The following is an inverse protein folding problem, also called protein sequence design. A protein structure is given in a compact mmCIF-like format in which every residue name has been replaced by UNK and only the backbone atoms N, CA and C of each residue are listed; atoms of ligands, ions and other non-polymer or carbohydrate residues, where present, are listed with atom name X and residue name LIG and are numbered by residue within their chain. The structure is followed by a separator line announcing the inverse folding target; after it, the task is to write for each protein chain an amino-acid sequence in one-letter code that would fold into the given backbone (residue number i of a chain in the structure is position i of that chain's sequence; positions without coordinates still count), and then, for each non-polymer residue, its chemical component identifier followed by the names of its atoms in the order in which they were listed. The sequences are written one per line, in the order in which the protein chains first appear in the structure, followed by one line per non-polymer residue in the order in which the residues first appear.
data_IF_005215324970
#
_entry.id   IF_005215324970
#
_cell.length_a   1.000
_cell.length_b   1.000
_cell.length_c   1.000
_cell.angle_alpha   90.00
_cell.angle_beta   90.00
_cell.angle_gamma   90.00
#
_symmetry.space_group_name_H-M   'P 1'
#
loop_
_entity.id
_entity.type
_entity.pdbx_description
1 polymer ?
#
# COMPACT_ATOMS: atom_id res chain seq x y z
N UNK A 1 18.04 -52.17 18.39
CA UNK A 1 16.52 -51.78 18.81
C UNK A 1 15.82 -50.92 19.73
N UNK A 2 15.35 -49.99 19.33
CA UNK A 2 14.30 -49.16 20.55
C UNK A 2 15.31 -47.95 20.77
N UNK A 3 15.06 -46.68 19.93
CA UNK A 3 15.27 -45.57 20.29
C UNK A 3 14.76 -44.69 18.94
N UNK A 4 14.39 -44.52 18.04
CA UNK A 4 14.25 -43.83 16.91
C UNK A 4 12.57 -43.89 16.86
N UNK A 5 12.18 -43.57 17.20
CA UNK A 5 10.88 -42.87 17.25
C UNK A 5 10.38 -41.89 18.25
N UNK A 6 10.39 -40.85 18.12
CA UNK A 6 9.85 -39.32 18.64
C UNK A 6 10.84 -38.11 18.36
N UNK A 7 11.08 -37.72 16.57
CA UNK A 7 11.03 -36.68 16.55
C UNK A 7 10.23 -36.05 15.16
N UNK A 8 9.23 -36.61 15.15
CA UNK A 8 8.24 -35.67 13.67
C UNK A 8 7.20 -35.08 14.10
N UNK A 9 7.20 -33.93 15.58
CA UNK A 9 6.71 -32.97 15.76
C UNK A 9 6.55 -31.79 14.91
N UNK A 10 5.63 -32.47 13.92
CA UNK A 10 4.44 -31.32 13.19
C UNK A 10 5.05 -29.82 13.31
N UNK A 11 6.29 -29.19 12.82
CA UNK A 11 5.82 -28.28 12.92
C UNK A 11 5.18 -27.86 11.06
N UNK A 12 3.71 -28.34 11.62
CA UNK A 12 2.83 -27.40 10.57
C UNK A 12 2.42 -25.94 10.71
N UNK A 13 3.21 -24.89 10.86
CA UNK A 13 3.14 -23.78 10.97
C UNK A 13 2.23 -23.53 9.75
N UNK A 14 0.70 -22.85 10.37
CA UNK A 14 0.21 -22.47 9.42
C UNK A 14 0.72 -21.33 9.20
N UNK A 15 2.34 -20.77 8.35
CA UNK A 15 1.87 -19.68 7.49
C UNK A 15 0.38 -19.48 6.66
N UNK A 16 0.24 -18.01 7.89
CA UNK A 16 -0.74 -17.49 6.87
C UNK A 16 -0.42 -17.29 5.30
N UNK A 17 -0.99 -17.19 4.12
CA UNK A 17 -0.80 -17.03 3.24
C UNK A 17 -0.35 -15.61 2.60
N UNK A 18 0.50 -14.97 2.03
CA UNK A 18 0.48 -12.93 1.93
C UNK A 18 -0.50 -12.75 1.84
N UNK A 19 -1.45 -13.10 1.24
CA UNK A 19 -2.65 -12.48 0.62
C UNK A 19 -3.57 -12.44 1.87
N UNK A 20 -3.79 -13.08 2.97
CA UNK A 20 -4.09 -12.93 4.37
C UNK A 20 -3.54 -12.19 5.19
N UNK A 21 -2.49 -12.00 5.06
CA UNK A 21 -1.81 -11.73 5.72
C UNK A 21 -1.79 -9.84 5.51
N UNK A 22 -1.96 -9.83 4.21
CA UNK A 22 -2.49 -8.48 3.32
C UNK A 22 -3.64 -7.79 4.03
N UNK A 23 -4.34 -8.58 3.94
CA UNK A 23 -6.03 -8.47 4.27
C UNK A 23 -5.84 -8.13 5.89
N UNK A 24 -4.93 -9.12 6.80
CA UNK A 24 -6.01 -8.94 8.12
C UNK A 24 -4.64 -6.98 8.62
N UNK A 25 -3.64 -7.09 7.55
CA UNK A 25 -2.75 -5.52 8.02
C UNK A 25 -4.03 -4.23 7.07
N UNK A 26 -4.79 -4.31 6.38
CA UNK A 26 -5.72 -3.67 5.89
C UNK A 26 -6.92 -3.58 6.79
N UNK A 27 -7.26 -4.50 7.08
CA UNK A 27 -8.71 -4.58 7.87
C UNK A 27 -8.49 -4.40 9.89
N UNK A 28 -7.35 -4.73 10.19
CA UNK A 28 -6.85 -4.87 11.54
C UNK A 28 -7.33 -5.74 12.12
N UNK A 29 -8.12 -4.87 13.46
CA UNK A 29 -8.92 -5.63 14.58
C UNK A 29 -10.41 -6.30 14.13
N UNK A 30 -10.39 -5.68 12.67
CA UNK A 30 -11.63 -6.05 12.11
C UNK A 30 -11.90 -7.48 11.35
N UNK A 31 -10.57 -8.01 11.35
CA UNK A 31 -10.25 -9.14 10.62
C UNK A 31 -11.23 -9.99 11.02
N UNK A 32 -10.54 -10.49 12.68
CA UNK A 32 -11.31 -11.44 13.62
C UNK A 32 -12.64 -11.67 13.41
N UNK A 33 -13.46 -10.30 13.42
CA UNK A 33 -14.70 -10.03 12.91
C UNK A 33 -15.43 -10.85 11.91
N UNK A 34 -14.89 -10.53 10.68
CA UNK A 34 -15.16 -11.31 9.36
C UNK A 34 -13.79 -12.55 9.02
N UNK A 35 -13.07 -13.06 9.69
CA UNK A 35 -12.24 -13.96 9.37
C UNK A 35 -12.83 -15.32 8.52
N UNK A 36 -14.19 -15.84 8.78
CA UNK A 36 -14.69 -16.62 7.64
C UNK A 36 -15.32 -15.96 6.42
N UNK A 37 -15.68 -14.66 6.19
CA UNK A 37 -15.64 -14.32 5.48
C UNK A 37 -14.72 -14.46 4.37
N UNK A 38 -13.82 -13.49 4.72
CA UNK A 38 -12.25 -13.01 4.19
C UNK A 38 -11.45 -14.70 3.76
N UNK A 39 -11.26 -15.63 4.43
CA UNK A 39 -10.98 -16.90 4.28
C UNK A 39 -11.58 -17.68 3.12
N UNK A 40 -13.08 -17.33 2.87
CA UNK A 40 -13.97 -17.33 1.20
C UNK A 40 -13.60 -16.81 0.62
N UNK A 41 -13.76 -15.31 0.51
CA UNK A 41 -13.05 -14.35 -0.50
C UNK A 41 -12.00 -14.14 -1.22
N UNK A 42 -10.86 -14.50 -0.23
CA UNK A 42 -9.02 -15.21 -0.59
C UNK A 42 -8.77 -16.51 -0.78
N UNK A 43 -9.22 -17.21 -0.78
CA UNK A 43 -9.42 -19.05 -0.90
C UNK A 43 -8.45 -19.23 -2.24
N UNK A 44 -8.60 -18.57 -3.22
CA UNK A 44 -7.62 -18.78 -4.06
C UNK A 44 -6.46 -17.33 -4.61
N UNK A 45 -5.93 -17.65 -3.53
CA UNK A 45 -4.85 -16.47 -3.04
C UNK A 45 -3.91 -16.43 -4.56
N UNK A 46 -3.90 -17.02 -5.59
CA UNK A 46 -3.12 -16.89 -7.03
C UNK A 46 -3.75 -16.04 -7.51
N UNK A 47 -5.08 -15.28 -7.41
CA UNK A 47 -5.46 -14.66 -8.28
C UNK A 47 -5.37 -12.97 -7.80
N UNK A 48 -4.78 -13.09 -6.69
CA UNK A 48 -4.34 -11.72 -6.68
C UNK A 48 -3.04 -11.32 -5.93
N UNK A 49 -2.03 -11.87 -7.12
CA UNK A 49 -0.98 -11.89 -7.86
C UNK A 49 -0.83 -10.90 -9.54
N UNK A 50 0.46 -9.94 -9.00
CA UNK A 50 1.13 -10.03 -10.83
C UNK A 50 2.24 -10.21 -10.81
N UNK A 51 1.98 -11.27 -11.43
CA UNK A 51 3.76 -12.13 -11.59
C UNK A 51 4.09 -12.52 -10.22
N UNK A 52 4.93 -12.16 -9.61
CA UNK A 52 5.57 -12.52 -8.14
C UNK A 52 5.01 -11.40 -7.06
N UNK A 53 4.27 -10.27 -7.67
CA UNK A 53 3.79 -9.33 -6.57
C UNK A 53 2.48 -9.06 -6.29
N UNK A 54 2.22 -9.10 -4.84
CA UNK A 54 0.78 -9.21 -4.84
C UNK A 54 -0.06 -7.53 -5.55
N UNK A 55 -1.14 -7.58 -5.65
CA UNK A 55 -2.27 -7.11 -6.47
C UNK A 55 -2.77 -6.07 -5.30
N UNK A 56 -2.35 -5.35 -4.89
CA UNK A 56 -2.95 -4.71 -3.66
C UNK A 56 -4.31 -3.88 -3.81
N UNK A 57 -4.38 -3.46 -5.13
CA UNK A 57 -5.52 -2.74 -5.44
C UNK A 57 -6.53 -4.15 -6.02
N UNK A 58 -6.34 -4.88 -6.38
CA UNK A 58 -6.97 -6.07 -6.46
C UNK A 58 -7.89 -6.67 -5.04
N UNK A 59 -7.49 -6.84 -4.15
CA UNK A 59 -7.21 -6.77 -2.65
C UNK A 59 -8.18 -6.12 -2.25
N UNK A 60 -7.58 -4.77 -2.37
CA UNK A 60 -8.47 -3.66 -1.77
C UNK A 60 -10.41 -3.46 -2.07
N UNK A 61 -10.22 -3.67 -3.53
CA UNK A 61 -11.03 -3.45 -5.03
C UNK A 61 -12.39 -4.98 -3.82
N UNK A 62 -11.78 -6.34 -3.60
CA UNK A 62 -12.25 -7.04 -3.37
C UNK A 62 -12.88 -6.57 -2.11
N UNK A 63 -12.25 -6.26 -0.75
CA UNK A 63 -12.58 -6.00 0.37
C UNK A 63 -14.12 -4.68 0.69
N UNK A 64 -13.75 -3.82 -0.27
CA UNK A 64 -14.77 -2.85 -0.99
C UNK A 64 -15.97 -3.36 -1.35
N UNK A 65 -16.23 -3.96 -2.37
CA UNK A 65 -17.33 -4.64 -3.23
C UNK A 65 -17.87 -5.67 -2.07
N UNK A 66 -17.11 -6.07 -0.71
CA UNK A 66 -17.59 -7.06 -0.11
C UNK A 66 -18.12 -6.13 1.49
N UNK A 67 -17.86 -4.86 1.48
CA UNK A 67 -18.03 -4.24 2.79
C UNK A 67 -17.65 -4.41 3.52
N UNK A 68 -16.31 -5.47 3.60
CA UNK A 68 -15.42 -5.26 4.40
C UNK A 68 -14.22 -3.91 5.00
N UNK A 69 -14.62 -3.16 3.44
CA UNK A 69 -13.49 -1.96 3.84
C UNK A 69 -14.70 -0.69 3.84
N UNK A 70 -14.60 -0.39 5.06
CA UNK A 70 -15.10 1.08 4.55
C UNK A 70 -14.30 2.63 5.42
N UNK A 71 -14.02 3.31 4.09
CA UNK A 71 -13.39 4.29 4.21
C UNK A 71 -14.00 5.63 5.06
N UNK A 72 -14.91 5.87 4.34
CA UNK A 72 -15.65 7.07 5.35
C UNK A 72 -15.70 7.29 6.07
N UNK A 73 -15.80 8.34 7.01
CA UNK A 73 -15.99 9.06 7.89
C UNK A 73 -17.60 9.78 8.36
N UNK A 74 -17.77 9.78 9.49
CA UNK A 74 -19.25 10.62 9.11
C UNK A 74 -18.48 12.30 9.32
N UNK A 75 -17.56 12.83 9.51
CA UNK A 75 -17.06 14.22 9.75
C UNK A 75 -16.16 14.13 9.30
N UNK A 76 -15.04 15.40 8.89
CA UNK A 76 -13.79 15.70 8.71
C UNK A 76 -13.02 14.97 9.41
N UNK A 77 -11.82 14.35 9.62
CA UNK A 77 -10.96 13.82 10.41
C UNK A 77 -9.68 14.01 9.82
N UNK A 78 -9.03 14.45 10.91
CA UNK A 78 -7.41 14.46 10.74
C UNK A 78 -6.61 13.16 11.07
N UNK A 79 -5.82 13.25 9.77
CA UNK A 79 -5.43 11.56 8.70
C UNK A 79 -3.64 11.67 9.24
N UNK A 80 -3.32 10.69 9.15
CA UNK A 80 -1.76 10.59 9.45
C UNK A 80 -1.55 9.19 8.52
N UNK A 81 -0.40 10.25 7.14
CA UNK A 81 -0.31 8.67 6.27
C UNK A 81 1.08 8.59 6.73
N UNK A 82 1.92 7.79 6.80
CA UNK A 82 3.16 7.13 6.54
C UNK A 82 3.15 6.90 5.03
N UNK A 83 4.90 7.00 4.35
CA UNK A 83 5.27 6.21 3.59
C UNK A 83 6.50 5.80 3.63
N UNK A 84 7.10 4.83 2.90
CA UNK A 84 8.39 4.49 3.17
C UNK A 84 8.55 3.69 1.80
N UNK A 85 9.95 3.87 1.72
CA UNK A 85 10.77 3.10 0.55
C UNK A 85 12.31 3.05 0.35
N UNK A 86 12.95 2.08 0.01
CA UNK A 86 14.21 2.08 -0.15
C UNK A 86 14.64 3.02 -1.76
N UNK A 87 15.53 3.66 -1.72
CA UNK A 87 15.80 4.16 -2.84
C UNK A 87 16.00 5.90 -2.74
N UNK A 88 15.76 6.68 -4.19
CA UNK A 88 15.84 7.68 -4.26
C UNK A 88 15.37 8.48 -3.55
N UNK A 89 15.65 9.67 -2.49
CA UNK A 89 14.61 10.70 -1.53
C UNK A 89 13.67 11.16 -3.10
N UNK A 90 14.53 12.33 -3.57
CA UNK A 90 13.93 13.19 -4.15
C UNK A 90 12.93 12.28 -5.44
N UNK A 91 13.00 11.10 -5.94
CA UNK A 91 12.03 10.66 -6.88
C UNK A 91 11.15 9.93 -5.44
N UNK A 92 11.21 9.38 -4.62
CA UNK A 92 10.06 9.00 -4.07
C UNK A 92 8.97 9.83 -3.70
N UNK A 93 9.48 11.18 -3.12
CA UNK A 93 8.68 12.68 -2.80
C UNK A 93 8.19 12.73 -4.02
N UNK A 94 9.33 13.15 -5.32
CA UNK A 94 7.79 13.48 -6.25
C UNK A 94 6.85 12.84 -6.79
N UNK A 95 7.20 11.33 -6.50
CA UNK A 95 6.47 10.20 -7.27
C UNK A 95 4.71 10.37 -6.32
N UNK A 96 5.23 10.22 -5.17
CA UNK A 96 3.75 9.91 -4.35
C UNK A 96 3.36 11.49 -3.80
N UNK A 97 4.28 12.57 -3.86
CA UNK A 97 3.58 14.04 -4.57
C UNK A 97 2.30 13.67 -5.69
N UNK A 98 3.03 13.96 -6.65
CA UNK A 98 2.35 13.80 -7.85
C UNK A 98 1.21 12.81 -7.89
N UNK A 99 1.10 11.54 -7.19
CA UNK A 99 -0.27 10.20 -7.19
C UNK A 99 -0.89 10.68 -6.11
N UNK A 100 -0.80 11.88 -5.10
CA UNK A 100 -1.25 12.07 -4.04
C UNK A 100 -2.39 13.37 -4.47
N UNK A 101 -1.83 14.19 -5.58
CA UNK A 101 -2.38 15.12 -6.11
C UNK A 101 -3.48 14.83 -7.13
N UNK A 102 -2.67 13.73 -8.08
CA UNK A 102 -3.76 13.66 -8.83
C UNK A 102 -4.59 12.65 -8.56
N UNK A 103 -5.16 11.84 -7.43
CA UNK A 103 -6.16 11.49 -6.61
C UNK A 103 -6.83 12.55 -5.81
N UNK A 104 -6.62 13.46 -5.66
CA UNK A 104 -7.23 14.38 -5.15
C UNK A 104 -6.57 15.11 -3.56
N UNK A 105 -5.49 14.66 -3.22
CA UNK A 105 -4.76 15.27 -2.08
C UNK A 105 -4.04 16.16 -2.43
N UNK A 106 -4.56 17.65 -3.06
CA UNK A 106 -3.40 18.70 -3.13
C UNK A 106 -2.71 19.20 -1.96
N UNK A 107 -3.69 19.28 -0.79
CA UNK A 107 -3.30 20.16 0.16
C UNK A 107 -3.14 19.02 1.92
N UNK A 108 -1.63 19.22 2.13
CA UNK A 108 -1.24 18.21 3.63
C UNK A 108 0.11 19.31 3.57
N UNK A 109 0.08 18.92 5.12
CA UNK A 109 1.67 19.34 5.65
C UNK A 109 2.69 17.95 6.43
N UNK A 110 3.84 18.21 6.31
CA UNK A 110 4.63 17.30 6.32
C UNK A 110 5.14 17.09 7.54
N UNK A 111 4.77 16.23 8.27
CA UNK A 111 4.81 16.14 10.19
C UNK A 111 6.22 15.69 10.13
N UNK A 112 6.84 14.45 9.30
CA UNK A 112 8.66 14.12 9.65
C UNK A 112 8.74 13.73 8.13
N UNK A 113 9.89 14.06 7.66
CA UNK A 113 10.79 13.47 7.31
C UNK A 113 12.22 12.93 7.27
N UNK A 114 12.30 11.52 7.65
CA UNK A 114 13.80 11.07 7.74
C UNK A 114 14.59 9.92 6.58
N UNK A 115 16.25 9.79 7.11
CA UNK A 115 16.13 8.52 6.44
C UNK A 115 16.79 7.79 7.41
N UNK A 116 16.33 6.50 7.14
CA UNK A 116 16.82 5.55 8.57
C UNK A 116 17.36 4.08 7.62
N UNK A 117 18.67 4.02 7.60
CA UNK A 117 19.58 3.08 6.45
C UNK A 117 19.47 3.72 5.27
N UNK A 118 18.68 2.85 4.43
CA UNK A 118 18.72 2.96 2.99
C UNK A 118 17.10 2.88 2.55
N UNK A 119 16.50 3.70 3.77
CA UNK A 119 14.72 4.08 3.57
C UNK A 119 14.67 5.07 3.95
N UNK A 120 13.79 5.62 3.07
CA UNK A 120 13.21 6.73 3.31
C UNK A 120 12.10 6.66 3.77
N UNK A 121 11.90 7.70 5.33
CA UNK A 121 10.62 7.92 5.42
C UNK A 121 9.75 9.16 5.85
N UNK A 122 8.72 9.40 5.12
CA UNK A 122 7.70 10.22 5.15
C UNK A 122 6.41 10.33 5.74
N UNK A 123 6.21 11.24 6.29
CA UNK A 123 4.51 11.34 7.19
C UNK A 123 4.59 12.31 7.30
N UNK A 124 2.83 12.41 6.54
CA UNK A 124 1.90 13.47 6.17
C UNK A 124 0.78 13.59 7.07
N UNK A 125 -0.21 14.82 7.00
CA UNK A 125 -1.02 14.99 7.88
C UNK A 125 -2.10 15.82 7.18
N UNK A 126 -2.94 15.29 6.73
CA UNK A 126 -4.11 16.07 6.02
C UNK A 126 -5.44 15.86 6.68
N UNK A 127 -6.65 16.83 5.95
CA UNK A 127 -7.77 16.53 6.70
C UNK A 127 -8.55 15.76 5.57
N UNK A 128 -9.84 15.11 6.22
CA UNK A 128 -10.48 14.62 4.93
C UNK A 128 -11.97 14.18 5.62
N UNK A 129 -12.87 13.63 4.62
CA UNK A 129 -13.76 13.07 4.66
C UNK A 129 -13.74 11.55 4.87
N UNK A 130 -12.47 11.33 4.16
CA UNK A 130 -11.98 9.68 3.91
C UNK A 130 -10.73 9.50 4.28
N UNK A 131 -10.91 7.95 4.70
CA UNK A 131 -9.18 7.76 4.73
C UNK A 131 -8.72 7.67 3.09
N UNK A 132 -7.72 7.42 2.61
CA UNK A 132 -6.96 7.68 1.62
C UNK A 132 -7.41 6.29 1.10
N UNK A 133 -7.98 6.34 -0.09
CA UNK A 133 -8.43 4.96 -1.27
C UNK A 133 -7.61 4.42 -1.10
N UNK A 134 -7.27 3.17 -1.04
CA UNK A 134 -5.55 3.04 -1.38
C UNK A 134 -5.37 1.87 -3.08
N UNK A 135 -6.91 1.46 -3.06
CA UNK A 135 -7.23 1.53 -4.45
C UNK A 135 -6.29 2.00 -5.19
N UNK A 136 -7.22 3.27 -5.72
CA UNK A 136 -6.83 4.18 -6.42
C UNK A 136 -5.54 4.37 -6.15
N UNK A 137 -4.84 4.80 -4.79
CA UNK A 137 -3.51 5.12 -4.84
C UNK A 137 -2.59 4.60 -5.73
N UNK A 138 -2.88 3.17 -5.25
CA UNK A 138 -1.95 1.51 -5.53
C UNK A 138 -1.93 1.80 -7.41
N UNK A 139 -3.29 1.88 -8.06
CA UNK A 139 -3.21 2.08 -9.43
C UNK A 139 -2.70 3.42 -10.01
N UNK A 140 -2.53 4.50 -9.07
CA UNK A 140 -1.46 5.76 -9.81
C UNK A 140 -0.63 5.85 -9.62
N UNK A 141 0.15 4.93 -8.52
CA UNK A 141 1.57 4.60 -8.33
C UNK A 141 2.06 3.54 -9.28
N UNK A 142 1.54 2.53 -9.90
CA UNK A 142 1.61 1.25 -11.06
C UNK A 142 1.87 2.18 -12.40
N UNK A 143 1.30 3.85 -12.42
CA UNK A 143 1.57 3.60 -13.60
C UNK A 143 2.74 4.70 -14.12
N UNK A 144 3.43 4.45 -12.43
CA UNK A 144 4.78 5.26 -12.45
C UNK A 144 5.88 4.01 -12.28
N UNK A 145 5.44 2.88 -12.66
CA UNK A 145 6.24 1.71 -11.84
C UNK A 145 6.80 1.39 -10.65
N UNK A 146 5.79 2.19 -9.88
CA UNK A 146 5.57 1.79 -8.01
C UNK A 146 4.54 1.36 -7.61
N UNK A 147 4.71 0.33 -6.89
CA UNK A 147 4.37 -0.77 -6.03
C UNK A 147 3.92 -0.55 -4.82
N UNK A 148 2.69 -1.17 -4.53
CA UNK A 148 3.22 -1.28 -2.67
C UNK A 148 2.80 -2.32 -2.39
N UNK A 149 4.03 -2.56 -1.71
CA UNK A 149 4.51 -3.97 -0.82
C UNK A 149 3.95 -4.39 0.38
N UNK A 150 3.82 -3.41 0.95
CA UNK A 150 3.06 -3.31 2.53
C UNK A 150 1.96 -2.33 2.12
N UNK A 151 0.75 -2.43 3.17
CA UNK A 151 -0.07 -1.57 3.33
C UNK A 151 -0.20 -2.08 4.61
N UNK A 152 -0.79 -0.89 5.78
CA UNK A 152 -1.25 -1.97 7.05
C UNK A 152 -2.35 -0.35 7.49
N UNK A 153 -3.19 -0.54 8.09
CA UNK A 153 -4.41 0.24 8.83
C UNK A 153 -3.87 0.16 10.37
N UNK A 154 -3.05 1.07 11.15
CA UNK A 154 -2.68 1.72 12.44
C UNK A 154 -3.90 1.86 12.89
N UNK A 155 -4.76 2.76 12.48
CA UNK A 155 -6.21 3.15 13.09
C UNK A 155 -7.31 3.77 11.99
N UNK A 156 -8.34 3.97 12.28
CA UNK A 156 -9.05 4.14 11.17
C UNK A 156 -8.82 5.66 10.31
N UNK A 157 -7.77 6.71 11.15
CA UNK A 157 -7.20 7.66 10.60
C UNK A 157 -5.69 7.36 10.31
N UNK A 158 -5.14 6.03 10.47
CA UNK A 158 -3.38 6.04 10.24
C UNK A 158 -3.25 4.72 9.50
N UNK A 159 -2.17 5.25 8.79
CA UNK A 159 -2.08 4.33 7.03
C UNK A 159 -0.50 4.25 7.54
N UNK A 160 0.20 3.07 7.05
CA UNK A 160 1.43 2.50 6.62
C UNK A 160 1.66 2.15 5.27
N UNK A 161 2.27 2.50 4.28
CA UNK A 161 2.55 2.30 2.66
C UNK A 161 4.07 2.31 2.65
N UNK A 162 4.59 0.76 2.40
CA UNK A 162 5.50 0.10 1.80
C UNK A 162 5.71 0.45 1.14
N UNK A 163 6.71 0.74 0.20
CA UNK A 163 6.58 1.01 -1.34
C UNK A 163 8.13 0.42 -2.33
N UNK A 164 8.02 -0.39 -2.88
CA UNK A 164 8.56 -0.43 -4.14
C UNK A 164 9.00 0.64 -5.54
N UNK A 165 9.94 0.99 -4.94
CA UNK A 165 10.26 2.22 -6.17
C UNK A 165 11.73 1.76 -7.55
N UNK A 166 11.76 0.19 -7.25
CA UNK A 166 13.16 -0.05 -7.91
C UNK A 166 12.90 0.49 -9.38
N UNK A 167 11.61 0.16 -9.94
CA UNK A 167 11.38 0.33 -11.60
C UNK A 167 10.92 1.89 -11.39
N UNK A 168 10.67 2.66 -10.41
CA UNK A 168 9.99 3.93 -10.64
C UNK A 168 10.22 4.90 -11.92
N UNK A 169 9.55 5.53 -11.93
CA UNK A 169 10.01 6.34 -13.70
C UNK A 169 9.11 7.60 -13.48
N UNK A 170 9.51 9.13 -13.30
CA UNK A 170 8.88 10.44 -13.46
C UNK A 170 8.08 10.04 -15.03
N UNK A 171 6.81 10.59 -14.64
CA UNK A 171 6.27 11.06 -15.94
C UNK A 171 6.21 12.74 -16.85
N UNK A 172 7.81 12.21 -17.09
CA UNK A 172 8.37 13.82 -17.96
C UNK A 172 7.87 13.51 -19.25
N UNK A 173 7.64 14.63 -20.42
CA UNK A 173 7.30 14.62 -21.18
C UNK A 173 9.48 14.58 -21.55
N UNK A 174 9.23 13.79 -22.48
CA UNK A 174 11.38 13.58 -23.09
C UNK A 174 11.06 14.84 -23.62
N UNK A 175 12.22 15.71 -23.07
CA UNK A 175 13.54 16.55 -23.77
C UNK A 175 14.56 16.20 -25.09
N UNK A 176 13.81 15.77 -25.89
CA UNK A 176 15.07 14.98 -27.09
C UNK A 176 16.05 16.38 -27.37
N UNK A 177 16.94 16.44 -27.47
CA UNK A 177 18.19 17.65 -27.64
C UNK A 177 18.05 18.30 -29.44
N UNK A 178 16.79 17.81 -29.90
CA UNK A 178 16.24 18.25 -30.96
C UNK A 178 14.70 19.26 -30.68
N UNK A 179 14.18 19.09 -29.41
CA UNK A 179 12.69 19.90 -29.38
C UNK A 179 13.04 20.63 -28.23
N UNK A 180 12.12 22.07 -28.99
CA UNK A 180 11.98 22.81 -27.60
C UNK A 180 10.22 22.41 -27.27
N UNK A 181 10.26 22.15 -25.78
CA UNK A 181 8.77 21.93 -25.44
C UNK A 181 8.30 23.12 -24.86
N UNK A 182 7.25 24.07 -25.81
CA UNK A 182 6.60 25.30 -24.86
C UNK A 182 5.52 24.80 -23.85
N UNK A 183 5.98 24.76 -22.46
CA UNK A 183 5.59 25.07 -21.26
C UNK A 183 3.99 26.07 -21.81
N UNK A 184 2.84 25.23 -22.29
CA UNK A 184 1.54 26.39 -22.19
C UNK A 184 1.93 26.95 -20.90
N UNK A 185 1.87 27.85 -20.76
CA UNK A 185 1.70 29.38 -19.17
C UNK A 185 -0.17 28.48 -19.30
#
# INVERSE_FOLDING_TARGET
MRTLFLALFLTLSLNAGEVIEAVKNILGNRYYRSQKIVNVLFRNENRFYKGSRLDIAKIVSKLKANGLLNLYFKIPKEMEISFAAEGNPLLFLKIINESLHNIGYSFFTTKEAKREGDYFHWKIVLKSESAMDPELFAKELERRGVFIRKIRQRSLTRWDYDLDIFNAEVLAKSLNSYNTINLKK
#
